data_IF_906031121296
#
_entry.id   IF_906031121296
#
_cell.length_a   1.000
_cell.length_b   1.000
_cell.length_c   1.000
_cell.angle_alpha   90.00
_cell.angle_beta   90.00
_cell.angle_gamma   90.00
#
_symmetry.space_group_name_H-M   'P 1'
#
loop_
_entity.id
_entity.type
_entity.pdbx_description
1 polymer ?
#
# COMPACT_ATOMS: atom_id res chain seq x y z
N UNK A 1 14.37 -7.47 -14.06
CA UNK A 1 14.56 -8.22 -12.63
C UNK A 1 14.36 -6.65 -11.98
N UNK A 2 14.51 -6.55 -10.48
CA UNK A 2 14.51 -5.16 -10.08
C UNK A 2 14.53 -5.59 -8.56
N UNK A 3 14.54 -4.68 -7.56
CA UNK A 3 14.78 -4.94 -6.46
C UNK A 3 13.44 -4.19 -5.52
N UNK A 4 13.15 -5.12 -4.60
CA UNK A 4 12.09 -4.32 -3.90
C UNK A 4 12.71 -4.70 -2.03
N UNK A 5 13.13 -3.65 -1.22
CA UNK A 5 13.56 -4.18 -0.06
C UNK A 5 14.67 -5.28 -0.49
N UNK A 6 14.73 -6.52 0.04
CA UNK A 6 15.75 -7.93 0.13
C UNK A 6 14.72 -8.77 -1.47
N UNK A 7 13.39 -8.56 -1.58
CA UNK A 7 13.23 -9.37 -2.59
C UNK A 7 13.46 -8.74 -4.13
N UNK A 8 13.56 -10.05 -4.87
CA UNK A 8 13.78 -10.12 -6.14
C UNK A 8 13.02 -9.93 -6.98
N UNK A 9 12.46 -8.93 -8.00
CA UNK A 9 11.13 -9.54 -8.63
C UNK A 9 11.26 -9.25 -10.10
N UNK A 10 10.32 -9.72 -10.78
CA UNK A 10 10.54 -9.45 -12.36
C UNK A 10 9.20 -8.75 -12.93
N UNK A 11 7.88 -8.81 -11.79
CA UNK A 11 7.03 -7.86 -12.42
C UNK A 11 6.78 -6.79 -11.50
N UNK A 12 6.84 -5.25 -12.40
CA UNK A 12 6.55 -3.99 -11.88
C UNK A 12 5.17 -3.75 -11.73
N UNK A 13 4.27 -4.78 -11.81
CA UNK A 13 2.48 -4.51 -11.63
C UNK A 13 2.18 -5.21 -10.22
N UNK A 14 1.59 -4.27 -9.47
CA UNK A 14 1.42 -4.29 -7.99
C UNK A 14 -0.30 -4.54 -8.13
N UNK A 15 -1.46 -5.37 -7.34
CA UNK A 15 -2.23 -5.31 -7.89
C UNK A 15 -3.27 -5.32 -6.07
N UNK A 16 -4.04 -4.52 -5.74
CA UNK A 16 -4.74 -4.38 -4.88
C UNK A 16 -6.02 -5.98 -4.99
N UNK A 17 -6.61 -6.03 -3.89
CA UNK A 17 -7.37 -6.83 -4.03
C UNK A 17 -8.92 -6.81 -3.56
N UNK A 18 -9.32 -5.90 -3.62
CA UNK A 18 -10.68 -4.83 -3.56
C UNK A 18 -11.23 -4.77 -4.47
N UNK A 19 -12.75 -4.88 -4.87
CA UNK A 19 -13.41 -4.70 -5.93
C UNK A 19 -13.79 -5.71 -6.82
N UNK A 20 -13.24 -7.07 -6.72
CA UNK A 20 -13.47 -8.26 -7.39
C UNK A 20 -14.40 -9.21 -7.04
N UNK A 21 -15.38 -9.54 -8.21
CA UNK A 21 -16.96 -10.19 -7.85
C UNK A 21 -16.90 -11.71 -7.42
N UNK A 22 -15.23 -12.16 -6.90
CA UNK A 22 -15.31 -13.43 -6.59
C UNK A 22 -13.69 -13.75 -5.97
N UNK A 23 -13.77 -14.63 -5.48
CA UNK A 23 -11.96 -15.35 -5.21
C UNK A 23 -11.95 -15.38 -6.07
N UNK A 24 -12.04 -16.53 -6.99
CA UNK A 24 -12.24 -17.31 -8.46
C UNK A 24 -11.35 -16.24 -9.25
N UNK A 25 -12.50 -15.03 -9.85
CA UNK A 25 -12.10 -14.05 -10.27
C UNK A 25 -11.02 -12.88 -9.90
N UNK A 26 -10.48 -12.79 -8.56
CA UNK A 26 -9.35 -12.52 -7.86
C UNK A 26 -7.87 -13.10 -8.62
N UNK A 27 -8.11 -14.61 -8.36
CA UNK A 27 -7.02 -15.82 -8.55
C UNK A 27 -6.80 -15.63 -10.12
N UNK A 28 -7.72 -15.82 -10.93
CA UNK A 28 -7.79 -15.58 -12.51
C UNK A 28 -6.78 -14.20 -12.55
N UNK A 29 -7.20 -12.94 -12.18
CA UNK A 29 -6.96 -12.13 -12.62
C UNK A 29 -5.05 -11.82 -12.30
N UNK A 30 -5.06 -12.37 -10.80
CA UNK A 30 -3.24 -12.30 -10.14
C UNK A 30 -2.89 -13.23 -11.37
N UNK A 31 -2.81 -13.59 -11.71
CA UNK A 31 -2.45 -14.86 -12.84
C UNK A 31 -2.16 -14.80 -14.14
N UNK A 32 -3.38 -13.71 -14.43
CA UNK A 32 -3.33 -13.24 -15.90
C UNK A 32 -1.82 -11.90 -15.75
N UNK A 33 -2.06 -11.38 -14.77
CA UNK A 33 -1.21 -10.16 -14.96
C UNK A 33 -0.14 -10.41 -14.61
N UNK A 34 0.30 -11.99 -13.93
CA UNK A 34 1.43 -11.89 -13.64
C UNK A 34 2.14 -11.33 -12.28
N UNK A 35 1.24 -10.64 -11.95
CA UNK A 35 2.02 -9.36 -10.46
C UNK A 35 1.95 -10.77 -8.99
N UNK A 36 3.68 -10.07 -8.68
CA UNK A 36 4.42 -10.78 -7.71
C UNK A 36 3.72 -10.23 -6.13
N UNK A 37 3.05 -9.25 -6.47
CA UNK A 37 2.94 -8.38 -5.17
C UNK A 37 1.17 -8.30 -5.00
N UNK A 38 0.37 -8.15 -3.90
CA UNK A 38 -1.02 -8.15 -3.51
C UNK A 38 -0.86 -7.16 -2.63
N UNK A 39 -1.65 -5.99 -2.76
CA UNK A 39 -2.18 -5.63 -1.38
C UNK A 39 -3.44 -5.89 -0.40
N UNK A 40 -3.65 -6.20 0.21
CA UNK A 40 -4.41 -6.48 1.26
C UNK A 40 -4.79 -5.57 2.51
N UNK A 41 -6.20 -5.14 2.93
CA UNK A 41 -7.07 -4.70 3.71
C UNK A 41 -7.20 -5.25 5.42
N UNK A 42 -6.45 -5.32 6.49
CA UNK A 42 -7.06 -5.59 7.49
C UNK A 42 -8.63 -5.35 7.92
N UNK A 43 -9.28 -4.44 7.95
CA UNK A 43 -10.19 -4.20 8.20
C UNK A 43 -11.54 -4.82 7.26
N UNK A 44 -11.34 -4.77 5.94
CA UNK A 44 -12.25 -4.96 5.42
C UNK A 44 -12.26 -7.00 5.21
N UNK A 45 -11.85 -7.83 5.83
CA UNK A 45 -11.48 -8.84 5.65
C UNK A 45 -11.47 -10.00 6.67
N UNK A 46 -11.63 -8.89 7.97
CA UNK A 46 -11.63 -9.82 9.13
C UNK A 46 -13.37 -9.59 9.91
N UNK A 47 -14.87 -8.98 9.08
CA UNK A 47 -15.93 -8.50 8.85
C UNK A 47 -16.59 -10.05 8.76
N UNK A 48 -16.46 -10.88 9.41
CA UNK A 48 -17.82 -12.24 9.44
C UNK A 48 -17.02 -13.64 9.24
N UNK A 49 -18.28 -14.70 10.01
CA UNK A 49 -17.88 -15.88 10.40
C UNK A 49 -16.95 -16.87 9.03
N UNK A 50 -15.62 -16.67 9.05
CA UNK A 50 -15.05 -17.92 8.32
C UNK A 50 -14.44 -17.31 6.77
N UNK A 51 -15.29 -16.45 6.47
CA UNK A 51 -14.82 -15.52 5.32
C UNK A 51 -13.47 -15.35 4.64
N UNK A 52 -12.98 -14.75 5.93
CA UNK A 52 -11.51 -14.07 6.12
C UNK A 52 -10.54 -15.05 6.40
N UNK A 53 -10.74 -16.32 6.10
CA UNK A 53 -9.80 -17.23 6.64
C UNK A 53 -9.70 -17.88 4.76
N UNK A 54 -10.72 -18.26 4.06
CA UNK A 54 -10.97 -18.26 2.85
C UNK A 54 -10.26 -17.78 1.77
N UNK A 55 -10.45 -15.95 2.01
CA UNK A 55 -9.58 -15.22 1.16
C UNK A 55 -8.22 -15.42 1.51
N UNK A 56 -7.67 -15.39 2.94
CA UNK A 56 -6.66 -15.57 3.48
C UNK A 56 -5.96 -16.66 2.13
N UNK A 57 -6.43 -18.05 2.70
CA UNK A 57 -5.74 -19.00 1.59
C UNK A 57 -6.00 -18.58 0.46
N UNK A 58 -6.72 -18.70 -0.49
CA UNK A 58 -6.93 -18.29 -2.20
C UNK A 58 -6.17 -17.54 -2.20
N UNK A 59 -5.31 -16.26 -1.73
CA UNK A 59 -4.51 -15.42 -1.50
C UNK A 59 -2.81 -15.60 -1.58
N UNK A 60 -2.76 -17.08 -0.43
CA UNK A 60 -1.09 -17.57 -0.25
C UNK A 60 -1.22 -18.37 -1.34
N UNK A 61 -2.64 -18.91 -2.01
CA UNK A 61 -2.30 -20.17 -2.85
C UNK A 61 -1.59 -19.46 -4.62
N UNK A 62 -1.32 -18.09 -4.41
CA UNK A 62 -1.40 -17.34 -5.83
C UNK A 62 0.20 -17.31 -5.91
N UNK A 63 1.24 -17.56 -4.56
CA UNK A 63 2.30 -17.30 -4.24
C UNK A 63 3.12 -15.91 -4.04
N UNK A 64 1.88 -15.32 -4.36
CA UNK A 64 2.62 -13.57 -4.24
C UNK A 64 2.87 -13.30 -2.89
N UNK A 65 4.03 -11.97 -3.02
CA UNK A 65 4.36 -11.12 -1.98
C UNK A 65 3.18 -10.33 -1.39
N UNK A 66 2.95 -10.41 -0.03
CA UNK A 66 1.54 -9.31 0.71
C UNK A 66 2.33 -8.48 1.33
N UNK A 67 1.50 -7.37 0.72
CA UNK A 67 1.52 -6.25 0.68
C UNK A 67 0.59 -5.44 1.88
N UNK A 68 0.41 -5.68 3.13
CA UNK A 68 -0.38 -5.12 3.87
C UNK A 68 -0.92 -3.81 3.92
N UNK A 69 -2.07 -3.03 4.17
CA UNK A 69 -1.94 -1.81 4.26
C UNK A 69 -3.56 -1.13 4.97
N UNK A 70 -2.98 -0.18 5.64
CA UNK A 70 -3.86 0.94 6.69
C UNK A 70 -5.21 1.31 5.83
N UNK A 71 -5.81 1.04 5.16
CA UNK A 71 -6.57 1.58 4.91
C UNK A 71 -7.95 1.87 5.29
N UNK A 72 -8.62 3.13 5.30
CA UNK A 72 -9.14 3.52 6.34
C UNK A 72 -8.81 4.10 7.58
N UNK A 73 -7.64 4.16 7.73
CA UNK A 73 -6.95 5.12 9.01
C UNK A 73 -7.14 6.15 8.60
N UNK A 74 -7.68 6.93 9.78
CA UNK A 74 -7.61 8.91 9.91
C UNK A 74 -6.26 9.12 10.85
N UNK A 75 -6.02 8.69 11.85
CA UNK A 75 -4.61 9.05 13.03
C UNK A 75 -4.38 8.07 12.87
N UNK A 76 -2.63 8.75 13.10
CA UNK A 76 -1.39 8.37 13.53
C UNK A 76 -1.57 6.83 14.33
N UNK A 77 -2.26 6.91 14.90
CA UNK A 77 -2.17 5.94 16.22
C UNK A 77 -3.36 4.73 15.17
N UNK A 78 -3.92 5.21 14.57
CA UNK A 78 -4.94 3.87 13.94
C UNK A 78 -3.98 3.49 13.05
N UNK A 79 -3.46 3.74 12.35
CA UNK A 79 -2.54 3.39 11.03
C UNK A 79 -1.30 2.62 11.35
N UNK A 80 -0.28 3.33 12.74
CA UNK A 80 0.86 2.49 13.78
C UNK A 80 0.25 1.05 14.34
N UNK A 81 -1.30 0.90 14.54
CA UNK A 81 -1.72 0.17 15.51
C UNK A 81 -2.22 -1.37 14.40
N UNK A 82 -2.70 -0.50 13.31
CA UNK A 82 -3.05 -1.71 12.06
C UNK A 82 -2.12 -2.03 11.56
N UNK A 83 -1.01 -1.63 11.33
CA UNK A 83 0.36 -1.99 10.71
C UNK A 83 1.13 -3.04 11.71
N UNK A 84 1.15 -3.03 12.73
CA UNK A 84 1.62 -4.17 13.90
C UNK A 84 0.92 -5.20 14.12
N UNK A 85 -0.41 -4.96 13.63
CA UNK A 85 -1.40 -5.99 13.75
C UNK A 85 -1.24 -6.97 12.49
N UNK A 86 -0.89 -6.26 11.12
CA UNK A 86 -0.43 -6.45 10.23
C UNK A 86 0.68 -7.81 9.99
N UNK A 87 1.40 -6.79 10.57
CA UNK A 87 3.03 -7.69 10.64
C UNK A 87 2.53 -8.80 11.80
N UNK A 88 1.86 -9.10 12.57
CA UNK A 88 2.09 -10.43 13.19
C UNK A 88 0.93 -11.46 12.26
N UNK A 89 0.10 -10.82 11.38
CA UNK A 89 -0.85 -11.63 10.77
C UNK A 89 0.02 -12.43 9.55
N UNK A 90 1.33 -11.62 8.80
CA UNK A 90 1.57 -11.59 7.31
C UNK A 90 3.06 -11.84 7.76
N UNK A 91 3.68 -12.18 8.83
CA UNK A 91 4.87 -11.95 8.98
C UNK A 91 5.68 -11.09 7.76
N UNK A 92 5.34 -10.03 8.30
CA UNK A 92 6.18 -9.04 7.33
C UNK A 92 6.75 -7.84 7.14
N UNK A 93 7.69 -6.94 7.39
CA UNK A 93 7.88 -5.83 7.62
C UNK A 93 7.54 -4.85 6.64
N UNK A 94 6.82 -5.13 5.49
CA UNK A 94 6.33 -4.43 4.28
C UNK A 94 4.84 -3.66 4.98
N UNK A 95 4.78 -2.32 4.56
CA UNK A 95 3.29 -1.71 5.21
C UNK A 95 3.04 -0.73 3.75
N UNK A 96 1.95 -0.87 3.11
CA UNK A 96 1.63 0.24 2.80
C UNK A 96 0.40 1.37 3.27
N UNK A 97 1.41 2.26 4.01
CA UNK A 97 1.23 3.60 4.49
C UNK A 97 -0.14 4.15 4.25
N UNK A 98 -1.24 4.25 4.18
CA UNK A 98 -2.45 4.81 4.02
C UNK A 98 -3.05 5.82 5.84
N UNK A 99 -2.87 7.21 5.84
CA UNK A 99 -3.63 7.72 6.72
C UNK A 99 -4.64 8.91 5.75
N UNK A 100 -5.72 8.69 5.66
CA UNK A 100 -6.49 9.03 5.31
C UNK A 100 -6.75 11.20 5.60
N UNK A 101 -6.86 11.71 5.02
CA UNK A 101 -7.59 13.45 5.52
C UNK A 101 -8.81 13.86 4.65
N UNK A 102 -9.36 13.44 3.66
CA UNK A 102 -10.37 13.80 3.06
C UNK A 102 -11.38 12.28 2.15
N UNK A 103 -12.42 11.42 3.39
CA UNK A 103 -13.15 10.45 2.95
C UNK A 103 -13.92 10.82 1.16
N UNK A 104 -13.93 11.51 1.08
CA UNK A 104 -14.50 12.18 -0.46
C UNK A 104 -13.44 11.83 -1.66
N UNK A 105 -12.31 11.81 -1.63
CA UNK A 105 -11.41 11.59 -2.61
C UNK A 105 -10.62 10.82 -2.13
N UNK A 106 -10.18 10.41 -1.24
CA UNK A 106 -9.13 9.05 -0.51
C UNK A 106 -8.34 10.12 -0.62
N UNK A 107 -7.36 11.74 -0.32
CA UNK A 107 -6.67 11.74 -0.40
C UNK A 107 -5.98 11.75 0.94
N UNK A 108 -4.33 11.64 1.02
CA UNK A 108 -3.86 11.57 2.31
C UNK A 108 -3.57 12.75 2.88
N UNK A 109 -3.39 12.44 4.03
CA UNK A 109 -3.19 13.62 4.98
C UNK A 109 -1.49 13.87 5.28
N UNK A 110 -0.55 14.97 4.75
CA UNK A 110 0.44 14.92 4.49
C UNK A 110 1.37 14.65 5.73
N UNK A 111 0.54 15.52 6.71
CA UNK A 111 1.61 15.54 7.94
C UNK A 111 1.35 14.29 9.29
N UNK A 112 0.01 13.67 9.17
CA UNK A 112 -0.44 12.68 9.53
C UNK A 112 0.51 11.66 8.79
N UNK A 113 0.47 11.19 7.62
CA UNK A 113 1.04 10.40 7.06
C UNK A 113 3.20 10.41 7.43
N UNK A 114 3.45 11.13 7.48
CA UNK A 114 4.97 11.49 7.72
C UNK A 114 5.49 11.24 8.95
N UNK A 115 4.59 11.61 10.01
CA UNK A 115 4.65 11.28 11.56
C UNK A 115 4.45 9.59 12.31
N UNK A 116 2.72 9.06 10.61
CA UNK A 116 2.90 7.60 11.09
C UNK A 116 4.48 6.80 10.27
N UNK A 117 4.53 7.28 9.35
CA UNK A 117 5.70 6.89 8.61
C UNK A 117 6.90 7.04 9.61
N UNK A 118 7.48 7.39 10.08
CA UNK A 118 8.50 8.08 11.25
C UNK A 118 8.56 7.26 11.93
N UNK A 119 7.28 6.79 12.77
CA UNK A 119 7.47 5.51 13.88
C UNK A 119 7.12 4.49 13.39
N UNK A 120 6.36 3.88 11.78
CA UNK A 120 6.83 2.69 11.40
C UNK A 120 8.14 2.16 11.18
N UNK A 121 8.64 3.70 10.24
CA UNK A 121 10.32 3.10 10.00
C UNK A 121 11.46 2.87 11.49
N UNK A 122 10.96 3.71 12.11
CA UNK A 122 12.17 3.45 13.64
C UNK A 122 11.22 1.97 14.28
N UNK A 123 9.67 1.51 13.86
CA UNK A 123 9.94 -0.05 14.42
C UNK A 123 10.08 -1.29 13.58
N UNK A 124 11.11 -0.72 12.55
CA UNK A 124 11.50 -1.99 11.86
C UNK A 124 10.70 -1.88 10.45
N UNK A 125 9.70 -1.26 10.12
CA UNK A 125 8.86 -1.25 8.83
C UNK A 125 9.56 -0.65 7.79
N UNK A 126 9.24 -1.72 6.77
CA UNK A 126 9.74 -1.06 5.23
C UNK A 126 8.17 -0.45 4.93
N UNK A 127 8.24 0.68 4.85
CA UNK A 127 7.36 1.70 5.10
C UNK A 127 6.92 2.34 3.12
N UNK A 128 6.01 1.98 2.70
CA UNK A 128 5.29 2.19 1.16
C UNK A 128 4.07 3.07 1.31
N UNK A 129 4.63 4.56 1.40
CA UNK A 129 3.84 5.55 2.00
C UNK A 129 2.58 6.37 0.76
N UNK A 130 1.51 5.77 0.80
CA UNK A 130 0.39 6.44 -0.29
C UNK A 130 0.25 7.69 -0.09
N UNK A 131 1.19 8.76 -0.81
CA UNK A 131 1.37 9.88 -0.99
C UNK A 131 0.72 10.79 -2.05
N UNK A 132 0.48 12.18 -1.83
CA UNK A 132 0.47 12.92 -3.24
C UNK A 132 1.47 13.25 -4.03
N UNK A 133 1.47 13.41 -4.97
CA UNK A 133 2.96 13.70 -5.67
C UNK A 133 3.87 15.69 -5.67
N UNK A 134 3.46 15.52 -4.42
CA UNK A 134 4.22 17.01 -3.66
C UNK A 134 5.74 16.37 -3.21
N UNK A 135 6.94 17.30 -3.80
CA UNK A 135 8.04 17.19 -4.03
C UNK A 135 8.52 17.03 -2.36
N UNK A 136 7.90 18.15 -1.58
CA UNK A 136 8.71 18.41 -0.37
C UNK A 136 8.05 17.23 0.07
N UNK A 137 6.97 17.06 0.34
CA UNK A 137 6.69 15.94 0.78
C UNK A 137 7.12 14.40 0.82
N UNK A 138 7.04 14.07 -0.24
CA UNK A 138 7.99 12.95 -0.87
C UNK A 138 9.69 12.70 -0.03
N UNK A 139 10.04 14.70 -0.57
CA UNK A 139 11.67 14.49 0.35
C UNK A 139 11.78 14.48 2.03
N UNK A 140 10.44 15.00 2.75
CA UNK A 140 10.21 14.56 4.14
C UNK A 140 10.00 13.34 4.38
N UNK A 141 9.27 12.17 3.37
CA UNK A 141 8.86 10.53 3.61
C UNK A 141 10.51 10.18 3.71
N UNK A 142 11.04 10.08 2.22
CA UNK A 142 12.37 10.35 1.97
C UNK A 142 12.89 10.37 3.56
N UNK A 143 13.54 11.51 4.22
CA UNK A 143 14.11 12.08 5.02
C UNK A 143 13.47 11.16 6.43
N UNK A 144 12.72 10.70 6.83
CA UNK A 144 12.35 9.93 7.95
C UNK A 144 12.74 8.75 7.72
N UNK A 145 13.68 8.40 6.55
CA UNK A 145 13.79 6.88 6.35
C UNK A 145 13.00 5.80 5.36
N UNK A 146 11.72 6.39 4.56
CA UNK A 146 11.07 5.77 3.68
C UNK A 146 12.21 5.40 2.36
N UNK A 147 11.81 4.38 1.87
CA UNK A 147 12.88 3.71 0.67
C UNK A 147 12.19 3.92 -0.39
N UNK A 148 10.68 3.98 -0.11
CA UNK A 148 10.03 3.51 -1.46
C UNK A 148 8.84 4.67 -0.89
N UNK A 149 8.28 5.59 -2.21
CA UNK A 149 7.08 6.83 -2.08
C UNK A 149 6.35 6.30 -3.26
N UNK A 150 4.90 6.08 -3.27
CA UNK A 150 3.64 5.88 -3.92
C UNK A 150 2.94 7.11 -4.17
N UNK A 151 3.54 7.77 -4.85
CA UNK A 151 2.71 9.06 -4.92
C UNK A 151 1.44 8.73 -6.24
N UNK A 152 0.32 9.14 -5.94
CA UNK A 152 -0.71 8.68 -6.92
C UNK A 152 -0.76 9.23 -7.90
N UNK A 153 -1.70 9.19 -9.22
CA UNK A 153 -2.08 9.31 -10.09
C UNK A 153 -2.69 10.48 -10.34
N UNK A 154 -3.92 10.24 -9.53
CA UNK A 154 -5.31 10.67 -9.39
C UNK A 154 -6.03 10.31 -8.13
N UNK A 155 -6.83 10.86 -7.93
CA UNK A 155 -7.79 10.19 -6.35
C UNK A 155 -8.08 9.14 -6.93
N UNK A 156 -8.11 8.61 -5.71
CA UNK A 156 -8.39 7.03 -5.88
C UNK A 156 -9.66 6.00 -6.75
N UNK A 157 -9.93 5.45 -7.26
CA UNK A 157 -11.46 5.36 -7.96
C UNK A 157 -11.71 6.10 -8.97
N UNK A 158 -10.78 7.19 -9.53
CA UNK A 158 -11.67 8.16 -10.49
C UNK A 158 -11.41 7.61 -11.64
N UNK A 159 -10.43 6.72 -12.01
CA UNK A 159 -10.06 6.53 -13.58
C UNK A 159 -9.49 7.58 -14.09
N UNK A 160 -9.27 8.53 -14.08
CA UNK A 160 -8.83 9.83 -14.65
C UNK A 160 -6.99 9.61 -15.39
N UNK A 161 -6.19 8.16 -14.85
CA UNK A 161 -5.16 8.18 -15.36
C UNK A 161 -3.86 9.15 -14.34
N UNK A 162 -2.48 9.48 -15.34
CA UNK A 162 -1.95 10.59 -14.48
C UNK A 162 -2.51 11.92 -14.30
N UNK A 163 -3.04 12.63 -13.42
CA UNK A 163 -3.34 14.02 -13.52
C UNK A 163 -2.43 14.82 -13.75
N UNK A 164 -1.13 14.57 -12.87
CA UNK A 164 0.07 15.67 -13.16
C UNK A 164 1.41 14.83 -13.22
N UNK A 165 1.34 14.20 -14.73
CA UNK A 165 2.99 13.95 -15.41
C UNK A 165 3.61 15.05 -14.81
N UNK A 166 3.60 16.48 -15.12
CA UNK A 166 4.81 17.66 -14.42
C UNK A 166 5.51 16.98 -12.97
N UNK A 167 4.64 16.88 -12.28
CA UNK A 167 4.82 15.93 -10.85
C UNK A 167 6.01 15.56 -10.66
N UNK A 168 4.97 14.33 -11.25
CA UNK A 168 5.45 12.75 -11.63
C UNK A 168 6.87 12.71 -12.05
N UNK A 169 7.25 13.42 -13.49
CA UNK A 169 8.56 13.26 -13.65
C UNK A 169 9.75 14.30 -12.69
N UNK A 170 9.14 15.39 -11.67
CA UNK A 170 9.81 16.26 -10.98
C UNK A 170 10.20 15.29 -10.06
N UNK A 171 9.58 14.78 -9.64
CA UNK A 171 9.90 13.08 -8.49
C UNK A 171 10.45 12.44 -8.69
N UNK A 172 10.81 11.73 -10.21
CA UNK A 172 11.98 11.08 -10.64
C UNK A 172 13.16 11.38 -11.00
N UNK A 173 13.19 12.96 -11.24
CA UNK A 173 14.50 13.53 -11.69
C UNK A 173 14.81 13.75 -10.34
N UNK A 174 14.45 14.23 -9.12
CA UNK A 174 15.13 15.34 -8.62
C UNK A 174 15.35 13.95 -7.01
N UNK A 175 14.87 13.27 -6.86
CA UNK A 175 14.56 12.11 -5.79
C UNK A 175 15.34 10.84 -5.87
#
# INVERSE_FOLDING_TARGET
MWLLGKHQLESRLLLGTAGYPSLTVLGDAIQASGCEIVTVSLRRQGAGDGAGAAFWQAVREQGCHILPNTAGCHSVKEAVTTAHMARELFDTPWIKLEVIGDDYNLQPDPFLLVQAAETLVRDGFEVFPYCTDDLVLCQRLLGVGCRILMPWGAPIGSGRGLANEYALRTLRERL
#
